data_IF_591383752119
#
_entry.id   IF_591383752119
#
_cell.length_a   1.000
_cell.length_b   1.000
_cell.length_c   1.000
_cell.angle_alpha   90.00
_cell.angle_beta   90.00
_cell.angle_gamma   90.00
#
_symmetry.space_group_name_H-M   'P 1'
#
loop_
_entity.id
_entity.type
_entity.pdbx_description
1 polymer ?
#
# COMPACT_ATOMS: atom_id res chain seq x y z
N UNK A 1 12.70 6.24 19.35
CA UNK A 1 12.44 7.13 17.51
C UNK A 1 11.92 6.70 16.71
N UNK A 2 10.70 6.51 16.33
CA UNK A 2 10.16 5.35 15.31
C UNK A 2 10.28 6.47 14.41
N UNK A 3 11.66 6.57 13.63
CA UNK A 3 11.48 6.67 11.82
C UNK A 3 10.29 6.50 11.43
N UNK A 4 9.67 6.86 10.98
CA UNK A 4 8.32 6.65 9.96
C UNK A 4 9.32 6.78 8.50
N UNK A 5 9.47 5.85 8.31
CA UNK A 5 10.16 5.32 6.68
C UNK A 5 9.00 6.10 5.87
N UNK A 6 9.63 7.64 5.16
CA UNK A 6 9.05 7.92 3.99
C UNK A 6 8.61 6.92 2.92
N UNK A 7 7.23 6.74 2.00
CA UNK A 7 6.87 6.09 1.29
C UNK A 7 8.27 6.35 0.04
N UNK A 8 8.45 5.43 -0.84
CA UNK A 8 9.38 5.52 -1.78
C UNK A 8 8.67 6.06 -2.87
N UNK A 9 7.60 5.89 -3.20
CA UNK A 9 6.55 6.57 -4.18
C UNK A 9 4.64 6.95 -3.27
N UNK A 10 3.97 7.31 -3.63
CA UNK A 10 2.33 7.81 -3.48
C UNK A 10 1.91 8.07 -4.50
N UNK A 11 0.97 6.70 -5.24
CA UNK A 11 -0.06 7.65 -5.94
C UNK A 11 -1.37 7.37 -5.50
N UNK A 12 -2.37 8.11 -6.34
CA UNK A 12 -4.09 8.12 -5.86
C UNK A 12 -4.72 8.32 -7.35
N UNK A 13 -5.60 8.15 -7.67
CA UNK A 13 -6.52 8.13 -8.27
C UNK A 13 -8.32 7.89 -7.78
N UNK A 14 -8.86 8.42 -8.22
CA UNK A 14 -10.55 8.33 -7.73
C UNK A 14 -10.98 7.89 -9.28
N UNK A 15 -11.66 6.35 -8.52
CA UNK A 15 -12.46 5.25 -9.41
C UNK A 15 -13.88 6.03 -9.79
N UNK A 16 -14.72 6.76 -8.87
CA UNK A 16 -15.69 6.76 -8.76
C UNK A 16 -15.63 7.57 -7.41
N UNK A 17 -17.34 7.96 -7.35
CA UNK A 17 -17.62 9.51 -7.00
C UNK A 17 -17.32 8.90 -5.41
N UNK A 18 -17.80 7.56 -5.03
CA UNK A 18 -17.43 6.84 -3.40
C UNK A 18 -16.16 6.18 -3.31
N UNK A 19 -15.45 5.80 -4.67
CA UNK A 19 -13.64 5.11 -4.20
C UNK A 19 -12.97 5.52 -5.12
N UNK A 20 -11.81 5.11 -4.05
CA UNK A 20 -10.69 5.70 -4.31
C UNK A 20 -9.24 4.51 -4.38
N UNK A 21 -8.62 4.43 -5.35
CA UNK A 21 -7.60 3.44 -5.38
C UNK A 21 -6.29 4.44 -4.81
N UNK A 22 -5.62 3.50 -4.11
CA UNK A 22 -3.81 4.15 -3.57
C UNK A 22 -3.26 3.18 -4.05
N UNK A 23 -2.02 3.55 -4.41
CA UNK A 23 -0.27 2.62 -4.47
C UNK A 23 0.29 3.03 -3.73
N UNK A 24 1.02 2.52 -2.99
CA UNK A 24 2.00 3.19 -2.15
C UNK A 24 3.43 2.06 -1.85
N UNK A 25 3.91 2.80 -2.34
CA UNK A 25 5.32 2.28 -1.86
C UNK A 25 6.32 1.97 -0.79
N UNK A 26 6.45 1.31 -0.57
CA UNK A 26 7.74 1.35 0.88
C UNK A 26 9.01 0.55 0.98
N UNK A 27 9.95 1.09 1.41
CA UNK A 27 11.55 0.03 1.76
C UNK A 27 10.81 -0.87 1.89
N UNK A 28 11.24 -2.10 2.12
CA UNK A 28 11.39 -3.63 2.57
C UNK A 28 11.82 -2.93 4.11
N UNK A 29 11.24 -3.46 4.75
CA UNK A 29 11.44 -3.48 6.91
C UNK A 29 13.05 -4.35 6.95
N UNK A 30 12.76 -5.16 6.49
CA UNK A 30 13.98 -6.12 6.56
C UNK A 30 15.06 -5.63 5.34
N UNK A 31 14.77 -5.49 4.18
CA UNK A 31 15.70 -5.54 3.36
C UNK A 31 15.46 -4.31 2.76
N UNK A 32 16.05 -3.19 2.83
CA UNK A 32 16.02 -1.67 2.58
C UNK A 32 15.85 -1.98 0.71
N UNK A 33 16.48 -2.48 0.17
CA UNK A 33 16.66 -2.71 -1.26
C UNK A 33 15.31 -2.90 -1.78
N UNK A 34 14.86 -3.91 -0.79
CA UNK A 34 13.33 -4.69 -1.40
C UNK A 34 12.21 -3.32 -1.24
N UNK A 35 11.19 -3.99 -2.05
CA UNK A 35 10.11 -2.85 -1.60
C UNK A 35 8.56 -3.45 -1.49
N UNK A 36 7.86 -2.96 -0.40
CA UNK A 36 6.48 -3.54 0.00
C UNK A 36 5.46 -2.44 -0.82
N UNK A 37 5.05 -3.06 -1.91
CA UNK A 37 4.30 -2.50 -2.49
C UNK A 37 1.78 -2.88 -1.83
N UNK A 38 1.92 -1.74 -1.40
CA UNK A 38 0.68 -1.26 -1.21
C UNK A 38 -0.22 -1.07 -1.68
N UNK A 39 -1.44 -1.67 -2.35
CA UNK A 39 -2.40 -1.05 -3.33
C UNK A 39 -4.04 -1.36 -2.12
N UNK A 40 -4.84 -0.33 -2.25
CA UNK A 40 -5.42 0.15 -1.06
C UNK A 40 -7.07 0.77 -1.91
N UNK A 41 -7.97 -0.22 -2.10
CA UNK A 41 -9.13 0.38 -2.54
C UNK A 41 -10.14 1.11 -1.47
N UNK A 42 -9.87 2.14 -0.98
CA UNK A 42 -10.74 2.65 0.23
C UNK A 42 -12.20 3.67 -0.65
N UNK A 43 -13.31 3.32 0.24
CA UNK A 43 -14.81 3.94 -0.25
C UNK A 43 -14.98 5.00 1.00
N UNK A 44 -15.40 5.64 0.47
CA UNK A 44 -16.24 6.72 1.52
C UNK A 44 -17.77 6.32 1.50
N UNK A 45 -18.07 6.14 3.02
CA UNK A 45 -18.82 5.57 3.64
C UNK A 45 -19.51 6.35 4.79
N UNK A 46 -20.63 7.81 4.52
CA UNK A 46 -20.78 8.95 4.78
C UNK A 46 -19.84 10.12 4.86
N UNK A 47 -19.03 10.27 5.60
CA UNK A 47 -17.98 11.20 6.27
C UNK A 47 -16.61 10.08 6.62
N UNK A 48 -16.91 9.10 6.38
CA UNK A 48 -15.75 8.11 7.21
C UNK A 48 -15.39 7.70 5.85
N UNK A 49 -13.66 7.45 5.90
CA UNK A 49 -12.80 6.37 4.28
C UNK A 49 -12.44 5.00 5.05
N UNK A 50 -12.87 3.90 4.43
CA UNK A 50 -13.16 2.16 4.97
C UNK A 50 -12.47 2.15 4.00
N UNK A 51 -10.92 1.34 4.38
CA UNK A 51 -10.92 0.43 3.38
C UNK A 51 -11.01 -0.79 2.76
N UNK A 52 -12.10 -1.45 1.99
CA UNK A 52 -12.50 -1.83 1.78
C UNK A 52 -11.59 -3.13 0.80
N UNK A 53 -10.66 -2.68 0.16
CA UNK A 53 -9.82 -3.88 -0.27
C UNK A 53 -8.21 -3.57 -0.12
N UNK A 54 -7.77 -4.12 0.70
CA UNK A 54 -6.35 -4.38 0.86
C UNK A 54 -5.42 -5.01 -0.12
N UNK A 55 -4.45 -4.94 -0.68
CA UNK A 55 -3.65 -5.71 -1.23
C UNK A 55 -2.04 -5.75 -0.86
N UNK A 56 -0.93 -6.21 -0.02
CA UNK A 56 0.12 -6.46 0.13
C UNK A 56 1.22 -7.17 -0.82
N UNK A 57 1.90 -6.33 -1.57
CA UNK A 57 2.90 -7.32 -2.17
C UNK A 57 4.33 -7.03 -1.61
N UNK A 58 5.47 -7.97 -1.46
CA UNK A 58 6.80 -7.84 -1.23
C UNK A 58 7.37 -8.19 -2.88
N UNK A 59 8.20 -7.06 -3.08
CA UNK A 59 9.37 -7.58 -4.55
C UNK A 59 10.73 -7.03 -3.91
N UNK A 60 11.34 -8.36 -4.19
CA UNK A 60 13.10 -8.31 -3.88
C UNK A 60 13.04 -7.07 -5.12
N UNK A 61 14.80 -7.19 -4.75
CA UNK A 61 15.96 -6.52 -5.39
C UNK A 61 15.67 -7.09 -6.63
N UNK A 62 15.96 -8.62 -6.69
CA UNK A 62 16.10 -9.69 -7.94
C UNK A 62 14.70 -9.27 -8.47
N UNK A 63 13.43 -8.60 -8.49
CA UNK A 63 12.33 -8.66 -9.03
C UNK A 63 11.37 -9.83 -8.56
N UNK A 64 11.78 -11.32 -8.11
CA UNK A 64 10.99 -11.97 -7.20
C UNK A 64 9.44 -11.17 -5.83
N UNK A 65 8.30 -11.86 -6.87
CA UNK A 65 7.20 -10.76 -6.08
C UNK A 65 6.83 -12.16 -4.88
N UNK A 66 6.08 -12.06 -3.57
CA UNK A 66 5.14 -12.44 -3.05
C UNK A 66 4.52 -11.77 -2.27
N UNK A 67 2.88 -12.39 -2.03
CA UNK A 67 1.78 -11.20 -1.54
C UNK A 67 1.92 -11.71 -0.03
N UNK A 68 1.60 -10.60 0.51
CA UNK A 68 2.31 -10.31 2.10
C UNK A 68 0.64 -10.84 2.80
N UNK A 69 0.51 -11.49 3.73
CA UNK A 69 -0.63 -11.69 4.47
C UNK A 69 -1.48 -10.82 4.94
N UNK A 70 -2.75 -10.67 5.09
CA UNK A 70 -3.69 -9.70 5.55
C UNK A 70 -3.22 -9.14 6.94
N UNK A 71 -3.44 -7.71 7.24
CA UNK A 71 -3.22 -7.26 8.27
C UNK A 71 -4.76 -7.51 8.40
N UNK A 72 -4.78 -8.26 9.70
CA UNK A 72 -6.57 -8.06 10.82
C UNK A 72 -6.26 -6.78 11.68
#
# INVERSE_FOLDING_TARGET
>A
MTSTSQPKGRFYTRLNEQDYLGLTIWSGKTDPTAEVIVVQLRRRDGDNWETVGRLAVYRTSNGTYSKLPERR
#
